data_IF_896396253586
#
_entry.id   IF_896396253586
#
_cell.length_a   1.000
_cell.length_b   1.000
_cell.length_c   1.000
_cell.angle_alpha   90.00
_cell.angle_beta   90.00
_cell.angle_gamma   90.00
#
_symmetry.space_group_name_H-M   'P 1'
#
loop_
_entity.id
_entity.type
_entity.pdbx_description
1 polymer ?
#
# COMPACT_ATOMS: atom_id res chain seq x y z
N UNK A 1 6.52 -56.28 8.98
CA UNK A 1 7.62 -55.39 9.62
C UNK A 1 6.90 -53.64 9.03
N UNK A 2 5.72 -53.28 10.30
CA UNK A 2 4.65 -52.70 10.44
C UNK A 2 5.42 -51.09 10.62
N UNK A 3 4.74 -50.32 9.14
CA UNK A 3 5.27 -48.98 9.46
C UNK A 3 4.23 -48.55 10.48
N UNK A 4 4.98 -47.95 11.41
CA UNK A 4 4.12 -46.89 12.52
C UNK A 4 4.57 -46.03 11.74
N UNK A 5 2.85 -44.70 11.05
CA UNK A 5 2.45 -43.55 11.04
C UNK A 5 3.04 -42.90 12.10
N UNK A 6 3.06 -41.66 11.77
CA UNK A 6 3.06 -40.54 12.64
C UNK A 6 2.27 -40.35 13.67
N UNK A 7 2.88 -40.46 15.22
CA UNK A 7 1.87 -40.05 16.16
C UNK A 7 1.74 -38.33 16.36
N UNK A 8 0.75 -38.33 15.71
CA UNK A 8 -0.09 -36.90 16.05
C UNK A 8 -0.50 -36.76 17.00
N UNK A 9 0.32 -36.38 18.13
CA UNK A 9 0.01 -35.19 19.47
C UNK A 9 -1.72 -35.16 19.59
N UNK A 10 -1.92 -35.44 21.04
CA UNK A 10 -3.61 -35.01 21.16
C UNK A 10 -3.70 -33.27 21.25
N UNK A 11 -4.21 -32.94 20.08
CA UNK A 11 -4.80 -31.80 20.13
C UNK A 11 -5.47 -31.47 21.40
N UNK A 12 -4.91 -29.66 21.94
CA UNK A 12 -5.07 -29.27 23.04
C UNK A 12 -6.60 -29.15 23.06
N UNK A 13 -7.69 -28.79 22.38
CA UNK A 13 -8.50 -29.09 22.52
C UNK A 13 -9.71 -30.21 23.25
N UNK A 14 -9.31 -31.50 22.58
CA UNK A 14 -9.39 -32.65 23.21
C UNK A 14 -8.88 -32.86 24.38
N UNK A 15 -7.72 -32.75 24.81
CA UNK A 15 -7.10 -32.44 26.14
C UNK A 15 -8.00 -31.87 27.05
N UNK A 16 -8.29 -30.40 27.06
CA UNK A 16 -9.67 -29.48 27.83
C UNK A 16 -10.94 -30.45 27.62
N UNK A 17 -11.16 -31.07 26.99
CA UNK A 17 -12.57 -31.48 26.88
C UNK A 17 -12.84 -33.10 27.52
N UNK A 18 -11.60 -33.74 27.99
CA UNK A 18 -11.53 -34.60 28.73
C UNK A 18 -11.85 -34.47 30.18
N UNK A 19 -11.30 -32.53 30.56
CA UNK A 19 -11.57 -32.03 32.17
C UNK A 19 -12.83 -31.24 31.94
N UNK A 20 -13.53 -31.31 31.15
CA UNK A 20 -14.88 -30.59 31.14
C UNK A 20 -14.82 -29.33 30.58
N UNK A 21 -13.90 -29.07 29.92
CA UNK A 21 -13.84 -27.60 29.12
C UNK A 21 -13.93 -27.25 27.83
N UNK A 22 -15.00 -26.83 27.25
CA UNK A 22 -15.11 -27.01 26.05
C UNK A 22 -14.47 -25.71 25.60
N UNK A 23 -14.02 -25.57 24.91
CA UNK A 23 -13.37 -24.21 24.19
C UNK A 23 -13.92 -24.28 22.39
N UNK A 24 -14.69 -22.85 22.46
CA UNK A 24 -15.04 -22.38 21.36
C UNK A 24 -14.37 -22.87 20.21
N UNK A 25 -14.54 -23.90 19.17
CA UNK A 25 -13.57 -24.00 18.33
C UNK A 25 -14.25 -23.56 16.46
N UNK A 26 -13.54 -22.23 16.35
CA UNK A 26 -13.30 -21.81 14.99
C UNK A 26 -13.54 -23.08 14.25
N UNK A 27 -14.49 -23.34 13.05
CA UNK A 27 -14.89 -24.66 12.20
C UNK A 27 -13.42 -24.43 11.39
N UNK A 28 -12.99 -25.60 11.60
CA UNK A 28 -11.86 -25.78 10.76
C UNK A 28 -12.09 -25.28 9.16
N UNK A 29 -12.01 -24.37 8.58
CA UNK A 29 -12.32 -24.33 7.13
C UNK A 29 -11.40 -25.38 6.15
N UNK A 30 -11.87 -26.33 5.80
CA UNK A 30 -11.54 -27.23 4.85
C UNK A 30 -10.67 -27.07 3.89
N UNK A 31 -9.14 -26.77 4.11
CA UNK A 31 -8.37 -26.51 3.39
C UNK A 31 -8.62 -27.26 2.12
N UNK A 32 -9.09 -26.53 0.91
CA UNK A 32 -9.28 -27.07 0.25
C UNK A 32 -7.70 -27.77 -0.63
N UNK A 33 -7.93 -28.91 -1.06
CA UNK A 33 -6.25 -29.89 -0.88
C UNK A 33 -6.09 -29.04 -2.11
N UNK A 34 -4.82 -28.99 -1.81
CA UNK A 34 -3.65 -28.69 -2.61
C UNK A 34 -3.72 -28.53 -4.22
N UNK A 35 -4.22 -28.49 -5.29
CA UNK A 35 -4.01 -28.95 -6.71
C UNK A 35 -2.65 -29.31 -6.87
N UNK A 36 -2.52 -30.70 -7.12
CA UNK A 36 -1.29 -31.28 -7.44
C UNK A 36 -0.82 -30.33 -8.68
N UNK A 37 0.30 -30.00 -8.43
CA UNK A 37 1.31 -29.02 -9.63
C UNK A 37 1.59 -29.89 -10.53
N UNK A 38 2.34 -29.82 -11.48
CA UNK A 38 2.57 -30.51 -12.24
C UNK A 38 4.05 -31.13 -11.85
N UNK A 39 4.28 -31.37 -10.98
CA UNK A 39 5.85 -31.55 -10.35
C UNK A 39 4.80 -32.40 -9.55
N UNK A 40 4.36 -33.37 -9.79
CA UNK A 40 3.98 -34.91 -8.74
C UNK A 40 4.99 -35.47 -7.90
N UNK A 41 6.21 -35.42 -8.09
CA UNK A 41 7.20 -36.21 -7.45
C UNK A 41 8.45 -34.71 -7.51
N UNK A 42 8.31 -34.33 -6.07
CA UNK A 42 9.64 -33.54 -5.60
C UNK A 42 10.31 -34.67 -5.07
N UNK A 43 11.75 -34.88 -5.82
CA UNK A 43 13.25 -35.87 -5.18
C UNK A 43 13.67 -34.95 -4.25
N UNK A 44 13.57 -35.50 -2.82
CA UNK A 44 13.98 -35.28 -1.70
C UNK A 44 15.95 -34.53 -2.10
N UNK A 45 16.30 -33.68 -1.45
CA UNK A 45 17.06 -32.45 -1.83
C UNK A 45 18.35 -33.22 -1.37
N UNK A 46 18.24 -34.47 -0.80
CA UNK A 46 19.53 -35.41 -0.69
C UNK A 46 19.58 -37.19 -1.68
N UNK A 47 18.47 -37.02 -2.74
CA UNK A 47 17.96 -38.30 -3.67
C UNK A 47 17.04 -39.15 -2.68
N UNK A 48 16.59 -39.65 -3.91
CA UNK A 48 15.83 -41.03 -3.30
C UNK A 48 16.23 -42.23 -2.22
N UNK A 49 15.35 -42.43 -0.97
CA UNK A 49 15.89 -43.51 -0.17
C UNK A 49 16.09 -44.82 -1.03
N UNK A 50 17.19 -45.73 -0.16
CA UNK A 50 17.07 -46.93 -0.62
C UNK A 50 18.45 -47.68 -0.96
N UNK A 51 19.17 -48.66 -0.98
CA UNK A 51 20.61 -49.26 -1.56
C UNK A 51 20.47 -48.61 -3.15
N UNK A 52 21.78 -48.39 -3.16
CA UNK A 52 21.74 -48.16 -4.57
C UNK A 52 21.28 -46.95 -5.76
N UNK A 53 20.12 -46.11 -4.81
CA UNK A 53 19.82 -44.73 -5.00
C UNK A 53 19.97 -43.59 -5.23
N UNK A 54 21.34 -43.39 -5.20
CA UNK A 54 22.56 -41.91 -5.75
C UNK A 54 22.32 -41.24 -3.87
N UNK A 55 21.70 -41.60 -2.99
CA UNK A 55 21.61 -40.82 -1.31
C UNK A 55 22.85 -40.36 -1.09
N UNK A 56 22.97 -38.64 -1.72
CA UNK A 56 23.47 -38.19 -0.92
C UNK A 56 23.46 -37.90 0.57
N UNK A 57 24.80 -38.27 1.42
CA UNK A 57 24.75 -38.72 3.29
C UNK A 57 25.11 -36.78 3.60
N UNK A 58 25.49 -36.09 2.54
CA UNK A 58 25.95 -34.54 2.84
C UNK A 58 25.67 -33.70 1.63
N UNK A 59 24.79 -32.47 1.84
CA UNK A 59 24.54 -31.73 0.42
C UNK A 59 26.24 -31.17 0.52
N UNK A 60 26.54 -31.50 -0.96
CA UNK A 60 27.62 -30.88 -1.14
C UNK A 60 27.69 -29.24 -0.77
N UNK A 61 28.78 -28.52 -0.15
CA UNK A 61 28.50 -27.06 0.47
C UNK A 61 29.08 -26.47 -1.11
N UNK A 62 27.82 -25.49 -1.41
CA UNK A 62 27.66 -24.49 -2.64
C UNK A 62 28.39 -23.33 -2.18
N UNK A 63 29.42 -22.97 -2.27
CA UNK A 63 29.98 -22.07 -2.30
C UNK A 63 28.77 -20.61 -3.10
N UNK A 64 28.60 -20.35 -1.88
CA UNK A 64 27.22 -18.98 -2.39
C UNK A 64 27.72 -17.71 -2.54
N UNK A 65 28.34 -16.90 -4.22
CA UNK A 65 28.03 -15.72 -4.40
C UNK A 65 27.33 -15.02 -4.43
N UNK A 66 27.75 -13.85 -3.98
CA UNK A 66 26.86 -12.49 -3.93
C UNK A 66 27.87 -11.62 -4.74
N UNK A 67 26.68 -11.07 -6.06
CA UNK A 67 27.32 -10.04 -6.73
C UNK A 67 26.22 -8.72 -6.97
N UNK A 68 26.51 -8.15 -7.39
CA UNK A 68 25.06 -6.85 -7.62
C UNK A 68 24.86 -7.48 -9.54
N UNK A 69 23.90 -7.40 -9.95
CA UNK A 69 22.75 -7.39 -11.06
C UNK A 69 24.23 -6.89 -12.07
N UNK A 70 24.71 -5.56 -11.91
CA UNK A 70 25.15 -4.74 -12.47
C UNK A 70 26.64 -5.70 -13.08
N UNK A 71 27.30 -6.59 -12.07
CA UNK A 71 28.67 -7.39 -12.29
C UNK A 71 28.35 -8.42 -13.22
N UNK A 72 27.26 -9.38 -12.72
CA UNK A 72 27.18 -10.19 -13.58
C UNK A 72 26.24 -10.77 -14.75
N UNK A 73 27.02 -11.05 -16.01
CA UNK A 73 26.24 -10.55 -17.56
C UNK A 73 25.32 -12.23 -17.36
N UNK A 74 24.01 -11.94 -16.42
CA UNK A 74 22.96 -12.83 -16.72
C UNK A 74 21.86 -12.16 -16.82
N UNK A 75 21.23 -12.87 -17.74
CA UNK A 75 19.29 -12.16 -17.77
C UNK A 75 18.73 -12.69 -16.18
N UNK A 76 18.68 -11.40 -15.58
CA UNK A 76 17.77 -11.71 -14.81
C UNK A 76 16.18 -11.28 -14.52
N UNK A 77 15.28 -13.00 -14.99
CA UNK A 77 14.00 -12.95 -15.21
C UNK A 77 13.33 -12.44 -13.85
N UNK A 78 12.47 -12.02 -14.28
CA UNK A 78 11.71 -11.54 -12.60
C UNK A 78 12.32 -10.07 -12.05
N UNK A 79 13.06 -9.56 -12.36
CA UNK A 79 13.25 -7.99 -11.83
C UNK A 79 12.33 -7.14 -11.38
N UNK A 80 11.61 -6.37 -10.89
CA UNK A 80 11.02 -5.28 -10.86
C UNK A 80 11.51 -4.12 -11.18
N UNK A 81 10.96 -3.31 -12.24
CA UNK A 81 11.34 -1.87 -12.76
C UNK A 81 11.77 -1.45 -11.54
N UNK A 82 12.48 -0.26 -11.75
CA UNK A 82 13.01 0.75 -10.62
C UNK A 82 11.26 2.11 -10.37
N UNK A 83 11.58 1.82 -8.70
CA UNK A 83 10.02 2.84 -8.29
C UNK A 83 10.01 3.55 -9.09
N UNK A 84 9.26 4.84 -8.69
CA UNK A 84 9.04 6.01 -9.00
C UNK A 84 10.21 6.77 -8.31
N UNK A 85 10.46 7.60 -9.36
CA UNK A 85 12.01 8.67 -8.86
C UNK A 85 11.23 9.42 -7.14
N UNK A 86 12.03 9.46 -6.35
CA UNK A 86 11.99 9.61 -4.92
C UNK A 86 11.77 11.63 -4.61
N UNK A 87 10.42 11.75 -5.17
CA UNK A 87 9.75 13.32 -5.85
C UNK A 87 8.58 13.24 -4.46
N UNK A 88 8.49 14.10 -3.66
CA UNK A 88 7.76 14.29 -3.20
C UNK A 88 7.69 13.37 -1.57
N UNK A 89 6.41 12.54 -1.31
CA UNK A 89 5.97 12.15 0.48
C UNK A 89 6.53 10.75 -0.04
N UNK A 90 7.05 10.31 0.43
CA UNK A 90 7.45 8.86 0.95
C UNK A 90 6.23 8.19 1.65
N UNK A 91 5.35 7.36 0.59
CA UNK A 91 3.81 6.86 1.09
C UNK A 91 4.11 5.30 1.78
N UNK A 92 5.17 4.59 1.37
CA UNK A 92 5.29 3.14 2.06
C UNK A 92 6.67 2.85 1.01
N UNK A 93 6.11 1.06 0.84
CA UNK A 93 7.23 0.68 -0.03
C UNK A 93 6.15 0.11 -1.23
N UNK A 94 6.61 0.01 -2.64
CA UNK A 94 6.57 -0.28 -3.77
C UNK A 94 6.63 -1.76 -4.05
N UNK A 95 5.22 -2.41 -4.07
CA UNK A 95 5.34 -4.16 -3.89
C UNK A 95 6.36 -4.49 -4.95
N UNK A 96 6.30 -3.77 -5.76
CA UNK A 96 6.92 -4.64 -6.81
C UNK A 96 8.38 -4.68 -7.15
N UNK A 97 8.95 -3.43 -7.29
CA UNK A 97 10.36 -3.44 -6.50
C UNK A 97 11.00 -3.49 -5.54
N UNK A 98 10.08 -3.36 -4.14
CA UNK A 98 10.65 -3.39 -2.87
C UNK A 98 11.06 -2.19 -2.49
N UNK A 99 11.52 -1.29 -3.52
CA UNK A 99 12.15 0.07 -2.88
C UNK A 99 10.93 0.95 -2.52
N UNK A 100 11.58 2.13 -1.97
CA UNK A 100 10.37 3.26 -1.43
C UNK A 100 9.42 3.90 -2.46
N UNK A 101 7.87 3.87 -2.05
CA UNK A 101 7.63 4.68 -2.70
C UNK A 101 7.08 5.95 -2.64
N UNK A 102 7.39 6.62 -3.55
CA UNK A 102 7.16 8.40 -3.29
C UNK A 102 5.98 8.38 -3.94
N UNK A 103 4.97 9.58 -4.00
CA UNK A 103 3.93 10.42 -4.12
C UNK A 103 3.99 11.97 -4.69
N UNK A 104 4.16 12.12 -5.55
CA UNK A 104 4.39 13.45 -6.07
C UNK A 104 3.40 13.51 -7.28
N UNK A 105 2.20 13.78 -7.59
CA UNK A 105 1.45 13.68 -8.67
C UNK A 105 1.81 15.35 -9.62
N UNK A 106 2.38 16.49 -8.94
CA UNK A 106 2.99 17.09 -9.92
C UNK A 106 3.95 17.18 -10.54
N UNK A 107 5.35 16.45 -9.29
CA UNK A 107 6.44 16.65 -10.06
C UNK A 107 6.23 15.17 -11.22
N UNK A 108 5.18 14.04 -11.20
CA UNK A 108 5.22 13.22 -12.23
C UNK A 108 4.72 13.86 -13.45
N UNK A 109 3.97 14.91 -13.51
CA UNK A 109 3.50 15.48 -15.01
C UNK A 109 5.05 16.06 -15.45
N UNK A 110 5.20 16.98 -14.29
CA UNK A 110 7.09 17.51 -14.81
C UNK A 110 8.24 16.85 -15.31
N UNK A 111 7.82 15.72 -15.26
CA UNK A 111 8.90 14.64 -15.74
C UNK A 111 8.54 13.93 -16.99
N UNK A 112 9.47 14.10 -17.92
CA UNK A 112 9.25 13.65 -19.48
C UNK A 112 8.96 12.17 -19.54
N UNK A 113 10.26 11.13 -18.68
CA UNK A 113 10.49 10.09 -18.25
C UNK A 113 8.85 9.62 -17.94
N UNK A 114 7.96 10.12 -17.47
CA UNK A 114 6.65 9.78 -16.54
C UNK A 114 5.35 9.72 -17.66
N UNK A 115 4.45 8.61 -18.19
CA UNK A 115 4.01 8.52 -18.80
C UNK A 115 2.22 9.10 -18.41
N UNK A 116 2.61 10.56 -17.22
CA UNK A 116 1.63 11.23 -16.78
C UNK A 116 0.71 12.57 -17.29
N UNK A 117 -0.46 13.24 -17.71
CA UNK A 117 -0.53 14.19 -18.21
C UNK A 117 -1.17 14.91 -16.88
N UNK A 118 -1.62 14.62 -16.06
CA UNK A 118 -2.44 14.99 -14.94
C UNK A 118 -1.66 14.91 -13.46
N UNK A 119 -1.89 15.46 -13.03
CA UNK A 119 -1.80 15.72 -11.14
C UNK A 119 -2.66 14.92 -10.30
N UNK A 120 -4.11 14.51 -10.98
CA UNK A 120 -5.27 14.16 -10.15
C UNK A 120 -5.00 13.04 -9.66
N UNK A 121 -5.37 13.06 -8.59
CA UNK A 121 -4.95 11.21 -7.93
C UNK A 121 -7.10 11.08 -7.63
N UNK A 122 -6.89 9.83 -7.71
CA UNK A 122 -8.42 9.30 -6.97
C UNK A 122 -7.83 8.17 -6.42
N UNK A 123 -8.55 8.24 -4.87
CA UNK A 123 -7.84 6.97 -3.87
C UNK A 123 -8.99 6.34 -3.64
N UNK A 124 -9.25 5.00 -3.14
CA UNK A 124 -9.91 4.11 -3.28
C UNK A 124 -9.98 3.62 -2.04
N UNK A 125 -10.58 3.23 -1.23
CA UNK A 125 -10.79 1.70 -0.21
C UNK A 125 -12.01 1.44 0.59
N UNK A 126 -11.99 0.58 1.02
CA UNK A 126 -12.91 0.14 1.98
C UNK A 126 -13.40 0.52 3.42
N UNK A 127 -14.70 1.01 3.87
CA UNK A 127 -14.30 1.74 5.08
C UNK A 127 -14.03 0.66 5.90
N UNK A 128 -12.90 1.69 6.83
CA UNK A 128 -12.30 0.60 8.05
C UNK A 128 -10.73 0.69 7.41
N UNK A 129 -10.21 0.64 6.30
CA UNK A 129 -8.93 -0.13 5.79
C UNK A 129 -7.89 1.20 5.51
N UNK A 130 -7.57 2.87 6.38
CA UNK A 130 -7.16 3.46 6.31
C UNK A 130 -7.19 4.51 5.02
N UNK A 131 -7.80 4.65 4.39
CA UNK A 131 -8.44 5.78 3.29
C UNK A 131 -7.82 7.00 4.27
N UNK A 132 -8.58 7.71 4.83
CA UNK A 132 -8.25 8.85 5.25
C UNK A 132 -7.06 9.26 6.41
N UNK A 133 -6.41 8.00 6.70
CA UNK A 133 -5.56 8.25 7.55
C UNK A 133 -4.48 8.54 6.35
N UNK A 134 -4.07 7.44 5.37
CA UNK A 134 -3.19 7.78 4.15
C UNK A 134 -3.65 8.97 3.45
N UNK A 135 -4.65 9.84 3.23
CA UNK A 135 -4.95 11.25 2.41
C UNK A 135 -4.03 12.32 3.42
N UNK A 136 -4.45 11.82 4.76
CA UNK A 136 -3.79 12.82 5.79
C UNK A 136 -2.37 12.76 5.65
N UNK A 137 -1.99 11.74 5.93
CA UNK A 137 -0.50 11.31 5.81
C UNK A 137 0.60 12.10 4.58
N UNK A 138 -0.58 11.66 3.40
CA UNK A 138 0.30 12.50 2.35
C UNK A 138 -0.04 13.91 2.30
N UNK A 139 -1.26 14.40 2.42
CA UNK A 139 -1.00 16.18 2.26
C UNK A 139 -0.29 16.56 3.81
N UNK A 140 -0.34 16.03 4.77
CA UNK A 140 0.77 16.55 5.72
C UNK A 140 1.90 16.34 5.37
N UNK A 141 2.69 15.30 4.90
CA UNK A 141 4.00 14.99 4.08
C UNK A 141 4.44 16.07 3.06
N UNK A 142 3.16 16.40 1.97
CA UNK A 142 3.46 17.39 0.68
C UNK A 142 3.37 18.69 1.70
N UNK A 143 3.16 18.86 2.50
CA UNK A 143 2.83 20.47 3.20
C UNK A 143 4.73 20.99 3.19
N UNK A 144 5.59 19.92 4.02
CA UNK A 144 7.25 19.70 4.04
C UNK A 144 7.46 20.47 2.88
N UNK A 145 7.34 19.83 1.12
CA UNK A 145 7.74 20.58 0.23
C UNK A 145 7.52 22.12 -0.52
N UNK A 146 6.35 22.49 0.26
CA UNK A 146 5.76 23.75 0.18
C UNK A 146 4.13 23.71 -0.31
N UNK A 147 3.71 22.66 -1.05
CA UNK A 147 2.29 22.66 -1.09
C UNK A 147 1.26 22.85 -0.46
N UNK A 148 0.29 23.47 -1.09
CA UNK A 148 -1.02 24.40 -0.15
C UNK A 148 -1.95 22.89 -0.19
N UNK A 149 -2.70 22.34 0.68
CA UNK A 149 -3.42 21.63 0.72
C UNK A 149 -5.24 22.61 1.17
N UNK A 150 -5.65 21.96 0.11
CA UNK A 150 -7.59 22.62 0.77
C UNK A 150 -8.12 21.31 0.67
N UNK A 151 -8.94 21.54 1.67
CA UNK A 151 -9.54 20.31 2.23
C UNK A 151 -11.31 20.86 2.18
N UNK A 152 -11.85 20.40 0.82
CA UNK A 152 -13.21 20.87 0.33
C UNK A 152 -14.07 19.75 1.00
N UNK A 153 -15.41 20.24 1.90
CA UNK A 153 -16.92 19.09 2.05
C UNK A 153 -16.38 18.15 3.18
N UNK A 154 -15.37 18.37 4.17
CA UNK A 154 -15.22 17.36 5.34
C UNK A 154 -16.33 17.45 6.15
N UNK A 155 -17.29 16.50 5.78
CA UNK A 155 -18.96 16.25 6.00
C UNK A 155 -18.66 15.41 7.66
N UNK A 156 -17.42 14.89 8.12
CA UNK A 156 -17.21 13.87 8.95
C UNK A 156 -16.45 14.44 10.18
N UNK A 157 -15.70 15.70 9.63
CA UNK A 157 -14.55 16.59 10.63
C UNK A 157 -13.60 15.85 10.73
N UNK A 158 -13.35 15.63 9.39
CA UNK A 158 -12.07 14.23 9.83
C UNK A 158 -10.81 15.14 9.97
N UNK A 159 -10.92 16.19 9.34
CA UNK A 159 -9.54 16.90 8.81
C UNK A 159 -9.43 18.13 9.78
N UNK A 160 -10.59 18.51 10.34
CA UNK A 160 -10.33 19.96 12.01
C UNK A 160 -9.12 19.44 12.75
N UNK A 161 -9.40 18.22 13.00
CA UNK A 161 -8.20 18.17 13.86
C UNK A 161 -6.57 18.52 13.96
N UNK A 162 -6.06 17.93 12.19
CA UNK A 162 -4.98 17.96 11.55
C UNK A 162 -5.12 19.83 11.04
N UNK A 163 -6.05 20.30 10.85
CA UNK A 163 -6.17 21.70 10.33
C UNK A 163 -5.11 22.48 11.81
N UNK A 164 -5.90 22.47 12.97
CA UNK A 164 -6.27 22.96 14.06
C UNK A 164 -4.41 22.74 14.50
N UNK A 165 -4.18 21.07 14.35
CA UNK A 165 -2.61 20.86 14.98
C UNK A 165 -1.46 21.69 14.38
N UNK A 166 -2.18 22.12 12.79
CA UNK A 166 -1.30 22.99 11.96
C UNK A 166 -1.42 24.35 12.46
N UNK A 167 -2.47 24.66 13.21
CA UNK A 167 -2.20 26.47 13.72
C UNK A 167 -3.52 27.10 12.86
N UNK A 168 -4.19 26.61 11.63
CA UNK A 168 -4.94 27.14 10.78
C UNK A 168 -6.31 26.47 11.62
N UNK A 169 -7.17 27.57 11.53
CA UNK A 169 -8.84 27.76 11.77
C UNK A 169 -9.80 27.35 11.01
N UNK A 170 -9.92 25.98 10.87
CA UNK A 170 -11.10 25.38 8.99
C UNK A 170 -12.31 26.49 9.42
N UNK A 171 -13.04 26.72 8.13
CA UNK A 171 -14.40 27.59 7.91
C UNK A 171 -15.28 26.18 7.83
N UNK A 172 -16.04 26.48 8.86
CA UNK A 172 -17.21 25.58 9.49
C UNK A 172 -18.55 26.19 8.97
N UNK A 173 -19.22 25.89 7.73
CA UNK A 173 -20.06 26.08 6.83
C UNK A 173 -21.79 25.29 7.54
N UNK A 174 -22.67 25.82 8.12
CA UNK A 174 -23.45 25.21 8.83
C UNK A 174 -25.23 26.23 8.91
N UNK A 175 -25.85 25.54 9.64
CA UNK A 175 -27.31 26.39 9.98
C UNK A 175 -26.92 26.56 10.91
N UNK A 176 -27.20 27.93 11.41
CA UNK A 176 -26.92 29.10 12.27
C UNK A 176 -25.72 29.01 12.73
N UNK A 177 -24.20 28.68 12.15
CA UNK A 177 -23.27 29.36 12.25
C UNK A 177 -22.74 30.69 12.30
N UNK A 178 -21.58 31.42 11.98
CA UNK A 178 -21.42 32.73 11.86
C UNK A 178 -20.94 32.96 10.14
N UNK A 179 -19.99 32.05 10.32
CA UNK A 179 -19.43 31.79 8.42
C UNK A 179 -20.56 31.84 7.54
N UNK A 180 -19.79 32.40 6.92
CA UNK A 180 -20.88 32.97 5.29
C UNK A 180 -19.73 32.46 4.00
N UNK A 181 -21.11 31.82 3.05
CA UNK A 181 -20.00 31.67 1.13
C UNK A 181 -21.24 32.11 0.34
N UNK A 182 -20.75 33.65 -0.08
CA UNK A 182 -21.87 33.88 -1.20
C UNK A 182 -21.41 33.43 -2.29
N UNK A 183 -22.21 32.81 -2.96
CA UNK A 183 -22.11 32.04 -4.36
C UNK A 183 -22.43 33.29 -5.35
N UNK A 184 -22.93 34.46 -5.75
CA UNK A 184 -22.92 35.32 -6.39
C UNK A 184 -21.84 36.42 -5.86
N UNK A 185 -21.16 36.01 -4.59
CA UNK A 185 -19.72 36.90 -5.09
C UNK A 185 -18.64 36.58 -6.29
N UNK A 186 -18.20 37.80 -6.48
CA UNK A 186 -17.56 37.86 -8.16
C UNK A 186 -15.99 37.25 -7.79
N UNK A 187 -16.02 37.22 -6.00
CA UNK A 187 -14.63 36.33 -5.71
C UNK A 187 -13.06 36.81 -6.49
N UNK A 188 -12.01 36.40 -6.74
CA UNK A 188 -11.02 36.87 -7.67
C UNK A 188 -11.27 37.71 -8.61
N UNK A 189 -12.08 37.24 -9.41
CA UNK A 189 -12.69 38.45 -10.56
C UNK A 189 -13.36 39.74 -9.92
N UNK A 190 -13.77 39.65 -8.95
CA UNK A 190 -13.67 41.29 -8.39
C UNK A 190 -12.68 42.22 -8.10
N UNK A 191 -11.03 41.79 -8.18
CA UNK A 191 -10.05 42.42 -8.40
C UNK A 191 -9.84 42.97 -9.69
N UNK A 192 -10.10 44.56 -9.82
CA UNK A 192 -9.86 45.71 -10.86
C UNK A 192 -10.92 45.10 -11.97
N UNK A 193 -12.24 44.72 -11.21
CA UNK A 193 -13.69 44.62 -12.24
C UNK A 193 -13.87 45.85 -12.42
N UNK A 194 -13.96 46.97 -11.62
CA UNK A 194 -14.16 48.66 -12.11
C UNK A 194 -12.97 48.84 -12.90
N UNK A 195 -12.39 48.31 -13.36
CA UNK A 195 -11.12 49.05 -14.17
C UNK A 195 -10.86 48.03 -15.53
N UNK A 196 -12.00 47.23 -16.06
CA UNK A 196 -12.09 46.41 -17.26
C UNK A 196 -12.72 47.59 -17.62
N UNK A 197 -11.99 47.60 -19.52
CA UNK A 197 -12.87 48.36 -20.20
C UNK A 197 -14.03 47.54 -21.21
N UNK A 198 -14.91 48.19 -21.19
CA UNK A 198 -16.03 48.23 -21.84
C UNK A 198 -16.29 46.86 -22.81
N UNK A 199 -15.21 46.34 -23.38
CA UNK A 199 -15.02 45.59 -24.40
C UNK A 199 -14.40 43.94 -23.81
N UNK A 200 -13.26 43.99 -22.57
CA UNK A 200 -13.42 43.24 -21.87
C UNK A 200 -13.76 42.54 -20.67
N UNK A 201 -15.02 43.14 -20.20
CA UNK A 201 -16.29 43.06 -19.77
C UNK A 201 -17.23 42.27 -20.55
N UNK A 202 -17.26 42.24 -21.59
CA UNK A 202 -18.28 41.89 -22.41
C UNK A 202 -17.53 40.43 -23.09
N UNK A 203 -15.78 39.79 -23.12
CA UNK A 203 -15.62 38.62 -23.07
C UNK A 203 -16.48 37.77 -22.27
#
# INVERSE_FOLDING_TARGET
MNRRGPRRGRDVAVLLDDFGHRLPAVPAVETAGRERGPFTALVPRRGPGGRGRGRAVALAPLSVWRMTSEQTPVVWPLIATSGLPPTGAQMGIDLLSGGAFYCDPVGWVTDDAIPVTNPNVVVFGKPGRGKSATVKAFALRMLAYGYRTLILGDTKDEYEPLCRALGVEPFVIGHGLSARVNPLAFGPLDHGWDRLDAAEARR
#
